data_IF_252010480024
#
_entry.id   IF_252010480024
#
_cell.length_a   1.000
_cell.length_b   1.000
_cell.length_c   1.000
_cell.angle_alpha   90.00
_cell.angle_beta   90.00
_cell.angle_gamma   90.00
#
_symmetry.space_group_name_H-M   'P 1'
#
loop_
_entity.id
_entity.type
_entity.pdbx_description
1 polymer ?
#
# COMPACT_ATOMS: atom_id res chain seq x y z
N UNK A 1 -3.91 12.51 22.36
CA UNK A 1 -4.30 12.39 21.32
C UNK A 1 -4.62 10.83 20.50
N UNK A 2 -5.39 11.03 19.71
CA UNK A 2 -5.49 9.30 19.37
C UNK A 2 -4.67 8.79 18.27
N UNK A 3 -4.24 7.88 18.28
CA UNK A 3 -3.08 6.97 17.74
C UNK A 3 -3.09 6.96 16.42
N UNK A 4 -2.64 7.36 15.61
CA UNK A 4 -2.90 7.10 14.09
C UNK A 4 -2.14 5.98 13.43
N UNK A 5 -2.12 5.69 12.36
CA UNK A 5 -1.48 4.87 11.30
C UNK A 5 -0.82 5.52 10.36
N UNK A 6 0.77 5.07 10.55
CA UNK A 6 1.79 5.75 9.70
C UNK A 6 1.96 5.22 8.40
N UNK A 7 2.17 6.14 7.35
CA UNK A 7 3.05 5.24 6.32
C UNK A 7 4.10 4.65 6.31
N UNK A 8 4.18 3.48 5.89
CA UNK A 8 5.72 3.11 5.99
C UNK A 8 6.78 3.66 5.72
N UNK A 9 7.76 2.91 6.47
CA UNK A 9 8.90 4.03 6.33
C UNK A 9 10.30 2.60 6.48
N UNK A 10 11.31 3.16 5.30
CA UNK A 10 12.79 2.91 5.52
C UNK A 10 13.82 3.01 6.81
N UNK A 11 13.78 2.52 7.90
CA UNK A 11 14.70 3.03 9.18
C UNK A 11 13.42 3.08 10.57
N UNK A 12 14.36 3.65 11.32
CA UNK A 12 13.77 3.89 12.66
C UNK A 12 12.32 4.70 12.95
N UNK A 13 11.63 4.68 13.26
CA UNK A 13 10.10 4.87 13.19
C UNK A 13 10.25 5.41 15.15
N UNK A 14 9.94 6.26 15.10
CA UNK A 14 8.70 6.91 16.29
C UNK A 14 8.26 6.17 17.08
N UNK A 15 8.06 5.52 18.05
CA UNK A 15 6.79 4.44 18.50
C UNK A 15 5.84 5.42 18.99
N UNK A 16 5.98 6.61 19.00
CA UNK A 16 5.07 7.49 19.92
C UNK A 16 4.60 8.96 18.69
N UNK A 17 5.16 8.79 17.19
CA UNK A 17 4.62 9.41 16.51
C UNK A 17 4.46 9.06 15.04
N UNK A 18 3.64 9.34 14.20
CA UNK A 18 4.25 9.30 12.70
C UNK A 18 5.16 10.35 11.98
N UNK A 19 5.61 11.20 12.47
CA UNK A 19 6.55 12.09 12.05
C UNK A 19 8.10 11.39 12.25
N UNK A 20 8.84 11.87 11.52
CA UNK A 20 10.27 12.01 11.68
C UNK A 20 10.60 12.55 12.91
N UNK A 21 11.96 12.67 13.51
CA UNK A 21 12.11 13.51 14.07
C UNK A 21 12.59 15.16 13.32
N UNK A 22 13.12 14.90 12.00
CA UNK A 22 13.15 16.03 11.35
C UNK A 22 11.71 16.77 11.25
N UNK A 23 11.07 16.55 11.05
CA UNK A 23 9.72 16.45 10.63
C UNK A 23 9.00 17.32 12.11
N UNK A 24 9.80 16.88 13.09
CA UNK A 24 8.71 17.51 14.42
C UNK A 24 10.05 18.50 14.54
N UNK A 25 11.11 18.49 14.40
CA UNK A 25 12.11 19.97 14.20
C UNK A 25 11.04 20.99 13.69
N UNK A 26 11.29 20.84 12.18
CA UNK A 26 10.37 21.90 11.24
C UNK A 26 8.97 22.30 11.80
N UNK A 27 8.80 20.93 12.67
CA UNK A 27 6.88 21.78 13.06
C UNK A 27 7.31 22.64 14.68
N UNK A 28 8.50 22.28 15.42
CA UNK A 28 8.68 23.10 16.61
C UNK A 28 9.44 24.56 16.30
N UNK A 29 10.01 24.49 15.22
CA UNK A 29 10.82 25.49 14.38
C UNK A 29 9.69 26.69 14.07
N UNK A 30 8.33 26.01 13.17
CA UNK A 30 7.20 26.57 13.17
C UNK A 30 6.20 27.59 14.21
N UNK A 31 6.21 26.68 14.79
CA UNK A 31 5.33 27.26 16.02
C UNK A 31 6.22 27.85 17.17
N UNK A 32 7.49 27.90 16.91
CA UNK A 32 8.15 29.04 17.74
C UNK A 32 8.32 30.27 17.28
N UNK A 33 8.10 30.41 15.85
CA UNK A 33 7.74 31.51 15.09
C UNK A 33 6.80 32.47 15.51
N UNK A 34 5.82 31.33 15.28
CA UNK A 34 4.33 32.05 15.54
C UNK A 34 3.95 32.26 17.16
N UNK A 35 4.90 31.64 18.32
CA UNK A 35 4.02 31.35 19.38
C UNK A 35 5.34 31.62 20.56
N UNK A 36 5.60 33.28 20.36
CA UNK A 36 6.83 33.34 21.51
C UNK A 36 6.44 33.25 22.82
N UNK A 37 4.97 33.21 22.97
CA UNK A 37 4.88 33.20 24.54
C UNK A 37 4.83 31.78 25.34
N UNK A 38 4.79 30.89 23.87
CA UNK A 38 4.99 29.45 24.14
C UNK A 38 6.04 28.68 23.61
N UNK A 39 7.24 28.99 23.76
CA UNK A 39 8.50 28.50 22.78
C UNK A 39 8.80 27.33 23.36
N UNK A 40 9.18 26.23 22.40
CA UNK A 40 9.44 24.62 23.21
C UNK A 40 11.31 24.80 22.33
N UNK A 41 11.84 24.81 23.47
CA UNK A 41 12.86 24.70 23.74
C UNK A 41 13.97 23.36 23.51
N UNK A 42 13.04 22.60 24.12
CA UNK A 42 13.94 20.96 24.02
C UNK A 42 14.15 20.50 22.39
N UNK A 43 15.14 19.65 22.42
CA UNK A 43 15.89 19.26 21.00
C UNK A 43 15.40 17.70 21.18
N UNK A 44 14.55 17.15 22.18
CA UNK A 44 14.25 15.72 22.25
C UNK A 44 13.18 15.32 21.71
N UNK A 45 12.46 14.70 20.46
CA UNK A 45 11.65 14.88 19.44
C UNK A 45 10.41 14.02 20.26
N UNK A 46 10.60 13.27 21.25
CA UNK A 46 9.16 12.99 22.23
C UNK A 46 8.31 13.75 22.47
N UNK A 47 9.67 14.69 23.66
CA UNK A 47 9.14 16.38 24.14
C UNK A 47 8.71 17.27 23.38
N UNK A 48 9.41 17.33 22.21
CA UNK A 48 9.02 18.37 21.18
C UNK A 48 7.58 18.07 21.07
N UNK A 49 6.65 16.60 20.55
CA UNK A 49 5.87 15.68 20.20
C UNK A 49 4.75 15.80 21.22
N UNK A 50 5.04 15.91 22.48
CA UNK A 50 4.59 16.00 23.66
C UNK A 50 4.02 17.33 23.94
N UNK A 51 4.76 18.31 23.76
CA UNK A 51 4.28 19.97 24.20
C UNK A 51 3.29 20.55 23.18
N UNK A 52 3.61 20.03 21.69
CA UNK A 52 2.92 20.15 20.45
C UNK A 52 1.75 19.86 20.57
N UNK A 53 1.63 18.45 21.22
CA UNK A 53 0.08 17.90 21.69
C UNK A 53 -0.49 18.41 22.52
N UNK A 54 0.15 18.78 23.80
CA UNK A 54 -0.12 19.89 24.97
C UNK A 54 -1.25 21.06 24.72
N UNK A 55 -0.35 21.83 23.63
CA UNK A 55 -0.52 22.85 23.15
C UNK A 55 -1.40 22.88 22.17
N UNK A 56 -1.81 21.99 21.51
CA UNK A 56 -2.91 21.50 20.57
C UNK A 56 -4.21 20.77 20.97
N UNK A 57 -4.22 20.54 22.12
CA UNK A 57 -4.73 19.63 22.51
C UNK A 57 -6.74 20.16 22.36
N UNK A 58 -7.12 21.31 22.48
CA UNK A 58 -8.08 22.15 22.69
C UNK A 58 -8.48 21.95 20.55
N UNK A 59 -7.76 22.44 20.20
CA UNK A 59 -8.42 21.81 18.63
C UNK A 59 -7.53 20.79 18.16
N UNK A 60 -7.03 19.80 17.97
CA UNK A 60 -6.31 18.70 17.71
C UNK A 60 -6.76 17.58 18.44
N UNK A 61 -7.34 16.63 18.09
CA UNK A 61 -7.38 15.30 19.02
C UNK A 61 -6.30 14.14 18.20
N UNK A 62 -6.06 14.54 16.87
CA UNK A 62 -4.89 13.58 16.10
C UNK A 62 -3.72 14.94 15.95
N UNK A 63 -2.22 14.20 15.87
CA UNK A 63 -1.42 14.87 15.06
C UNK A 63 -1.27 15.17 13.51
N UNK A 64 -1.78 14.55 12.93
CA UNK A 64 -1.98 15.01 11.39
C UNK A 64 -3.03 16.44 11.36
N UNK A 65 -3.61 17.07 12.21
CA UNK A 65 -4.37 17.93 12.21
C UNK A 65 -3.76 19.05 12.55
N UNK A 66 -2.38 18.76 12.96
CA UNK A 66 -1.52 20.29 13.42
C UNK A 66 -0.97 20.52 12.11
N UNK A 67 -0.87 19.32 10.71
CA UNK A 67 -0.38 20.08 9.58
C UNK A 67 -1.45 21.05 9.15
N UNK A 68 -2.80 21.39 8.86
CA UNK A 68 -4.42 22.21 9.19
C UNK A 68 -4.08 22.98 9.67
N UNK A 69 -3.09 23.64 10.38
CA UNK A 69 -3.33 24.88 11.74
C UNK A 69 -2.27 25.67 11.08
N UNK A 70 -2.79 26.92 11.31
CA UNK A 70 -1.64 27.78 10.42
C UNK A 70 -0.41 28.27 10.61
N UNK A 71 0.03 27.53 12.08
CA UNK A 71 1.37 27.48 12.25
C UNK A 71 2.49 26.29 11.36
N UNK A 72 1.43 25.95 10.83
CA UNK A 72 2.12 24.62 9.90
C UNK A 72 1.79 24.95 8.23
N UNK A 73 1.36 25.79 7.74
CA UNK A 73 1.13 26.32 6.54
C UNK A 73 2.33 26.48 5.67
N UNK A 74 2.51 26.14 4.53
CA UNK A 74 3.42 25.76 3.17
C UNK A 74 4.69 24.58 3.82
N UNK A 75 4.43 23.40 4.96
CA UNK A 75 5.12 22.34 4.81
C UNK A 75 4.18 20.79 4.51
N UNK A 76 2.95 21.33 4.41
CA UNK A 76 1.86 20.45 4.43
C UNK A 76 1.85 18.69 3.62
N UNK A 77 2.29 19.27 2.15
CA UNK A 77 2.39 18.13 1.43
C UNK A 77 3.69 16.80 1.97
N UNK A 78 4.68 17.39 2.06
CA UNK A 78 5.50 16.16 2.46
C UNK A 78 5.55 15.55 3.57
N UNK A 79 4.90 16.44 4.47
CA UNK A 79 4.57 15.98 5.96
C UNK A 79 3.04 14.83 6.25
N UNK A 80 1.80 15.62 5.68
CA UNK A 80 1.19 14.36 4.93
C UNK A 80 1.27 13.15 4.82
N UNK A 81 2.41 12.85 4.01
CA UNK A 81 2.70 11.50 3.76
C UNK A 81 2.99 10.72 4.69
N UNK A 82 3.27 11.27 5.84
CA UNK A 82 3.69 10.36 7.06
C UNK A 82 2.60 9.31 7.64
N UNK A 83 1.40 9.79 7.38
CA UNK A 83 0.39 9.18 7.52
C UNK A 83 0.06 7.81 6.53
N UNK A 84 -0.72 7.15 6.84
CA UNK A 84 -1.52 6.09 5.78
C UNK A 84 -2.79 6.57 5.71
N UNK A 85 -3.26 6.85 4.34
CA UNK A 85 -4.36 7.38 3.66
C UNK A 85 -5.40 7.28 4.22
N UNK A 86 -6.22 8.28 4.45
CA UNK A 86 -7.74 8.30 5.15
C UNK A 86 -8.40 7.23 4.11
N UNK A 87 -9.43 6.62 5.46
CA UNK A 87 -10.37 5.85 5.26
C UNK A 87 -11.34 6.15 4.02
N UNK A 88 -12.05 4.95 3.14
CA UNK A 88 -13.19 6.22 2.33
C UNK A 88 -14.02 6.38 3.36
N UNK A 89 -15.13 7.32 2.36
CA UNK A 89 -15.74 8.01 2.95
C UNK A 89 -17.52 7.20 3.54
N UNK A 90 -17.36 6.32 2.66
CA UNK A 90 -18.57 5.12 2.51
C UNK A 90 -18.55 4.67 4.13
N UNK A 91 -16.87 4.06 4.63
CA UNK A 91 -16.70 3.45 6.31
C UNK A 91 -17.58 3.68 7.41
N UNK A 92 -17.90 4.83 6.99
CA UNK A 92 -18.56 5.71 8.63
C UNK A 92 -20.39 5.26 8.73
N UNK A 93 -20.62 4.63 6.74
CA UNK A 93 -21.86 4.26 7.06
C UNK A 93 -21.69 2.38 7.23
N UNK A 94 -20.88 1.96 6.68
CA UNK A 94 -20.75 0.88 6.00
C UNK A 94 -18.85 0.52 6.49
N UNK A 95 -18.64 0.45 7.79
CA UNK A 95 -17.16 -0.08 8.23
C UNK A 95 -17.09 -1.43 7.22
N UNK A 96 -17.50 -2.02 6.89
CA UNK A 96 -16.76 -2.99 5.97
C UNK A 96 -16.97 -3.19 4.39
N UNK A 97 -17.34 -1.81 3.84
CA UNK A 97 -17.26 -1.26 2.48
C UNK A 97 -16.34 -1.56 1.80
N UNK A 98 -16.15 -2.29 0.75
CA UNK A 98 -15.44 -2.57 -0.03
C UNK A 98 -14.35 -1.42 -0.71
N UNK A 99 -13.02 -1.84 -0.72
CA UNK A 99 -11.92 -1.27 -1.26
C UNK A 99 -12.29 -0.95 -3.25
N UNK A 100 -12.45 0.30 -2.71
CA UNK A 100 -12.01 0.98 -4.43
C UNK A 100 -10.58 1.10 -5.12
N UNK A 101 -10.42 1.33 -6.54
CA UNK A 101 -9.32 1.39 -6.92
C UNK A 101 -8.26 2.18 -6.67
N UNK A 102 -9.43 3.45 -6.06
CA UNK A 102 -8.36 4.67 -5.81
C UNK A 102 -7.58 3.89 -4.14
N UNK A 103 -8.24 3.46 -3.42
CA UNK A 103 -8.00 3.41 -1.87
C UNK A 103 -7.11 2.31 -1.85
N UNK A 104 -6.71 1.26 -2.89
CA UNK A 104 -5.77 0.55 -3.19
C UNK A 104 -4.76 0.99 -3.49
N UNK A 105 -4.69 1.71 -4.70
CA UNK A 105 -3.81 2.92 -5.40
C UNK A 105 -3.18 3.86 -4.16
N UNK A 106 -3.68 4.37 -3.29
CA UNK A 106 -3.17 5.39 -2.34
C UNK A 106 -2.10 5.05 -1.33
N UNK A 107 -2.76 3.62 -0.52
CA UNK A 107 -1.74 2.66 -0.03
C UNK A 107 -0.08 2.43 -0.81
N UNK A 108 -1.03 1.75 -1.93
CA UNK A 108 0.44 1.23 -2.81
C UNK A 108 1.39 1.96 -3.25
N UNK A 109 1.17 3.39 -3.58
CA UNK A 109 2.06 4.63 -4.20
C UNK A 109 2.70 4.83 -2.71
N UNK A 110 2.66 4.83 -1.40
CA UNK A 110 3.66 4.94 0.17
C UNK A 110 4.55 3.70 -0.37
N UNK A 111 4.16 2.40 -0.46
CA UNK A 111 5.00 1.54 -0.42
C UNK A 111 6.22 1.62 -1.64
N UNK A 112 5.57 2.25 -2.74
CA UNK A 112 6.88 2.35 -3.84
C UNK A 112 7.08 3.86 -3.18
N UNK A 113 7.28 4.26 -3.10
CA UNK A 113 7.68 5.58 -2.24
C UNK A 113 9.16 5.05 -1.62
N UNK A 114 8.63 4.48 -0.42
CA UNK A 114 9.63 3.85 0.34
C UNK A 114 10.64 2.41 -0.10
N UNK A 115 9.97 1.85 -0.64
CA UNK A 115 10.87 0.48 -1.37
C UNK A 115 11.21 0.98 -2.55
N UNK A 116 12.59 1.20 -2.98
CA UNK A 116 12.72 1.47 -4.49
C UNK A 116 13.09 0.54 -5.06
N UNK A 117 13.34 -0.56 -4.31
CA UNK A 117 13.19 -1.89 -5.50
C UNK A 117 11.67 -2.60 -5.79
N UNK A 118 11.10 -1.60 -5.43
CA UNK A 118 9.70 -2.32 -5.97
C UNK A 118 8.86 -1.27 -6.86
N UNK A 119 8.04 -2.23 -7.55
CA UNK A 119 6.45 -1.20 -8.53
C UNK A 119 5.87 -1.74 -8.41
N UNK A 120 4.73 -1.30 -8.71
CA UNK A 120 3.45 -1.36 -8.20
C UNK A 120 2.33 -1.40 -9.56
N UNK A 121 1.75 -2.27 -10.24
CA UNK A 121 1.32 -2.45 -11.06
C UNK A 121 -0.03 -2.49 -11.33
N UNK A 122 -1.73 -1.61 -11.37
CA UNK A 122 -2.42 -1.86 -11.20
C UNK A 122 -3.25 -0.58 -10.22
N UNK A 123 -4.06 -0.80 -9.36
CA UNK A 123 -5.31 -1.78 -9.37
C UNK A 123 -5.55 -1.65 -11.15
N UNK A 124 -5.46 -2.32 -11.79
CA UNK A 124 -6.06 -3.19 -12.86
C UNK A 124 -7.43 -4.02 -13.10
N UNK A 125 -8.27 -3.95 -14.44
CA UNK A 125 -8.86 -4.49 -14.56
C UNK A 125 -8.23 -5.98 -15.46
N UNK A 126 -9.30 -6.85 -15.24
CA UNK A 126 -9.03 -8.17 -16.01
C UNK A 126 -8.43 -8.41 -17.21
N UNK A 127 -9.48 -7.69 -18.13
CA UNK A 127 -8.50 -7.70 -19.84
C UNK A 127 -7.45 -6.25 -20.14
N UNK A 128 -6.58 -6.33 -18.87
CA UNK A 128 -5.70 -5.44 -18.93
C UNK A 128 -4.92 -5.41 -20.50
N UNK A 129 -4.63 -6.59 -20.53
CA UNK A 129 -3.84 -6.60 -22.06
C UNK A 129 -4.80 -6.58 -23.20
N UNK A 130 -6.25 -6.74 -23.19
CA UNK A 130 -7.10 -6.12 -24.64
C UNK A 130 -6.55 -4.92 -25.16
N UNK A 131 -6.76 -4.55 -26.56
CA UNK A 131 -6.35 -3.81 -27.66
C UNK A 131 -7.74 -3.22 -27.61
N UNK A 132 -7.87 -2.03 -27.77
CA UNK A 132 -9.26 -1.44 -27.67
C UNK A 132 -8.88 -0.64 -28.92
N UNK A 133 -9.57 -0.28 -29.69
CA UNK A 133 -9.86 0.32 -31.49
C UNK A 133 -8.67 1.06 -31.90
N UNK A 134 -8.50 1.94 -31.18
CA UNK A 134 -6.73 2.64 -31.53
C UNK A 134 -5.46 1.80 -31.41
N UNK A 135 -5.42 0.68 -31.48
CA UNK A 135 -4.47 -0.08 -30.61
C UNK A 135 -4.11 -0.52 -29.37
N UNK A 136 -3.95 0.96 -28.54
CA UNK A 136 -3.85 0.82 -27.15
C UNK A 136 -4.25 -0.35 -26.22
N UNK A 137 -3.44 -0.71 -25.41
CA UNK A 137 -4.09 -1.91 -24.31
C UNK A 137 -4.97 -1.04 -23.24
N UNK A 138 -5.97 -1.47 -22.42
CA UNK A 138 -6.68 -1.30 -21.28
C UNK A 138 -5.74 -0.87 -20.63
N UNK A 139 -4.54 -1.48 -20.20
CA UNK A 139 -3.77 -0.84 -19.28
C UNK A 139 -2.22 -1.12 -19.76
N UNK A 140 -1.73 0.10 -20.50
CA UNK A 140 -0.13 -0.24 -21.40
C UNK A 140 0.93 -0.55 -20.01
N UNK A 141 0.83 -0.28 -18.90
CA UNK A 141 1.99 -0.67 -18.42
C UNK A 141 2.35 -2.31 -17.71
N UNK A 142 0.95 -2.78 -18.04
CA UNK A 142 1.25 -4.26 -17.59
C UNK A 142 0.99 -4.79 -19.09
N UNK A 143 0.72 -4.42 -20.14
CA UNK A 143 0.86 -5.05 -21.43
C UNK A 143 2.12 -4.65 -22.13
N UNK A 144 3.13 -3.97 -21.87
CA UNK A 144 4.07 -3.61 -21.97
C UNK A 144 5.16 -3.59 -21.40
N UNK A 145 4.74 -4.01 -20.56
CA UNK A 145 5.96 -4.78 -19.08
C UNK A 145 7.72 -5.39 -19.52
N UNK A 146 8.20 -4.80 -19.27
CA UNK A 146 9.23 -5.21 -19.64
C UNK A 146 10.70 -5.17 -17.89
N UNK A 147 10.69 -7.00 -18.38
CA UNK A 147 11.57 -7.18 -16.83
C UNK A 147 12.97 -6.64 -16.97
N UNK A 148 13.81 -6.64 -18.25
CA UNK A 148 15.22 -6.05 -18.12
C UNK A 148 15.39 -5.11 -18.34
N UNK A 149 14.10 -3.57 -18.20
CA UNK A 149 14.31 -2.41 -18.22
C UNK A 149 13.28 -1.72 -16.30
N UNK A 150 12.72 -2.64 -15.85
CA UNK A 150 12.26 -3.42 -14.25
C UNK A 150 13.70 -3.25 -13.63
N UNK A 151 14.35 -4.29 -14.10
CA UNK A 151 15.90 -4.43 -13.30
C UNK A 151 17.23 -3.34 -13.78
N UNK A 152 16.96 -2.90 -14.65
CA UNK A 152 18.19 -1.69 -14.98
C UNK A 152 17.63 -0.41 -14.10
N UNK A 153 15.72 -0.15 -13.95
CA UNK A 153 15.69 0.89 -13.39
C UNK A 153 15.99 0.38 -11.68
N UNK A 154 16.18 -0.92 -11.41
CA UNK A 154 16.55 -1.35 -9.98
C UNK A 154 15.69 -2.16 -9.22
N UNK A 155 14.24 -2.12 -10.31
CA UNK A 155 13.35 -2.66 -9.86
C UNK A 155 13.32 -4.15 -9.81
N UNK A 156 13.20 -5.03 -8.23
CA UNK A 156 13.12 -6.48 -8.43
C UNK A 156 12.29 -7.05 -7.84
N UNK A 157 11.50 -6.51 -7.10
CA UNK A 157 10.27 -6.40 -6.49
C UNK A 157 8.91 -6.16 -7.46
N UNK A 158 7.77 -6.94 -8.16
CA UNK A 158 6.79 -6.41 -8.53
C UNK A 158 5.22 -7.32 -7.64
N UNK A 159 4.48 -6.12 -7.86
CA UNK A 159 3.45 -6.34 -6.91
C UNK A 159 2.05 -5.63 -8.42
N UNK A 160 1.38 -6.49 -8.28
CA UNK A 160 0.05 -6.50 -9.54
C UNK A 160 -1.13 -6.58 -8.39
N UNK A 161 -2.11 -5.70 -8.68
CA UNK A 161 -3.94 -6.05 -8.49
C UNK A 161 -4.71 -5.82 -9.25
N UNK A 162 -5.43 -7.11 -9.14
CA UNK A 162 -6.47 -6.95 -10.40
C UNK A 162 -7.74 -6.74 -9.88
N UNK A 163 -8.82 -6.46 -10.65
CA UNK A 163 -10.12 -6.78 -10.47
C UNK A 163 -10.59 -7.89 -11.62
N UNK A 164 -11.26 -8.40 -11.24
CA UNK A 164 -12.06 -9.91 -11.96
C UNK A 164 -12.46 -9.40 -13.45
N UNK A 165 -13.42 -8.43 -13.15
CA UNK A 165 -14.23 -7.41 -13.89
C UNK A 165 -13.08 -7.10 -14.89
N UNK A 166 -13.77 -7.03 -16.26
CA UNK A 166 -13.17 -6.40 -17.77
C UNK A 166 -13.55 -4.88 -16.97
N UNK A 167 -12.64 -3.91 -17.50
CA UNK A 167 -12.64 -2.53 -17.65
C UNK A 167 -14.33 -1.43 -17.75
N UNK A 168 -15.15 -2.03 -18.18
CA UNK A 168 -16.31 -1.36 -18.88
C UNK A 168 -17.59 -2.34 -17.35
N UNK A 169 -16.99 -2.87 -16.54
CA UNK A 169 -18.02 -3.08 -15.58
C UNK A 169 -17.52 -2.26 -13.93
N UNK A 170 -18.35 -2.53 -12.93
CA UNK A 170 -18.45 -1.80 -11.99
C UNK A 170 -17.09 -2.66 -11.11
N UNK A 171 -16.58 -3.69 -10.94
CA UNK A 171 -15.31 -4.26 -10.11
C UNK A 171 -16.51 -5.70 -9.34
N UNK A 172 -15.90 -6.86 -9.43
CA UNK A 172 -16.39 -7.62 -8.56
C UNK A 172 -15.56 -8.53 -7.31
N UNK A 173 -14.40 -8.73 -7.53
CA UNK A 173 -13.27 -9.35 -6.47
C UNK A 173 -11.57 -8.91 -7.19
N UNK A 174 -10.83 -8.87 -6.14
CA UNK A 174 -9.85 -8.43 -6.02
C UNK A 174 -8.63 -9.69 -5.93
N UNK A 175 -7.58 -9.89 -6.67
CA UNK A 175 -6.94 -10.71 -6.77
C UNK A 175 -5.42 -10.16 -7.14
N UNK A 176 -4.01 -10.95 -6.81
CA UNK A 176 -2.95 -9.94 -6.58
C UNK A 176 -2.15 -11.51 -7.11
N UNK A 177 -0.89 -10.44 -7.84
CA UNK A 177 -0.28 -11.55 -8.39
C UNK A 177 1.92 -10.44 -7.74
N UNK A 178 2.33 -11.52 -7.41
CA UNK A 178 3.76 -11.12 -6.85
C UNK A 178 5.23 -11.40 -7.08
N UNK A 179 5.84 -10.65 -8.20
CA UNK A 179 7.03 -11.25 -8.54
C UNK A 179 8.39 -10.53 -7.99
N UNK A 180 9.46 -11.47 -7.51
CA UNK A 180 10.62 -11.37 -6.73
C UNK A 180 11.28 -11.19 -8.29
N UNK A 181 12.36 -10.77 -8.54
CA UNK A 181 12.93 -11.17 -9.66
C UNK A 181 14.34 -11.61 -9.12
N UNK A 182 14.80 -11.07 -8.14
CA UNK A 182 16.01 -11.61 -7.45
C UNK A 182 15.87 -12.97 -6.89
N UNK A 183 14.88 -13.32 -6.53
CA UNK A 183 14.89 -15.09 -5.96
C UNK A 183 14.09 -16.12 -7.01
N UNK A 184 13.87 -15.35 -8.40
CA UNK A 184 13.23 -16.14 -9.48
C UNK A 184 11.92 -16.72 -8.93
N UNK A 185 11.25 -15.65 -8.40
CA UNK A 185 9.79 -16.33 -7.90
C UNK A 185 8.45 -15.49 -8.29
N UNK A 186 7.58 -16.31 -8.83
CA UNK A 186 6.20 -15.59 -8.88
C UNK A 186 5.27 -16.43 -8.15
N UNK A 187 4.41 -15.81 -7.20
CA UNK A 187 3.26 -16.02 -6.61
C UNK A 187 2.11 -15.43 -6.72
N UNK A 188 0.62 -16.34 -7.45
CA UNK A 188 -0.23 -15.82 -7.69
C UNK A 188 -1.21 -15.90 -6.06
N UNK A 189 -2.00 -15.17 -5.90
CA UNK A 189 -2.80 -15.13 -4.27
C UNK A 189 -4.30 -14.70 -4.68
N UNK A 190 -5.06 -15.29 -4.44
CA UNK A 190 -6.89 -15.15 -4.71
C UNK A 190 -7.04 -15.83 -3.23
N UNK A 191 -7.33 -14.48 -2.78
CA UNK A 191 -8.24 -15.01 -0.74
C UNK A 191 -9.23 -15.87 -0.89
N UNK A 192 -9.78 -16.08 -1.66
CA UNK A 192 -11.46 -16.73 -2.14
C UNK A 192 -11.12 -18.15 -3.13
N UNK A 193 -9.32 -18.65 -2.93
CA UNK A 193 -8.98 -20.03 -3.53
C UNK A 193 -9.36 -20.35 -4.53
N UNK A 194 -9.61 -19.35 -5.37
CA UNK A 194 -9.91 -19.88 -7.07
C UNK A 194 -8.56 -20.12 -7.91
N UNK A 195 -8.58 -20.54 -8.61
CA UNK A 195 -7.35 -20.99 -9.38
C UNK A 195 -7.00 -19.34 -10.53
N UNK A 196 -5.56 -19.21 -10.67
CA UNK A 196 -5.53 -18.25 -11.63
C UNK A 196 -6.12 -18.00 -12.82
N UNK A 197 -6.74 -16.99 -13.01
CA UNK A 197 -7.57 -16.82 -14.42
C UNK A 197 -6.68 -16.65 -15.55
N UNK A 198 -7.12 -16.52 -16.66
CA UNK A 198 -6.50 -17.15 -18.07
C UNK A 198 -5.29 -15.99 -18.50
N UNK A 199 -6.25 -14.65 -18.45
CA UNK A 199 -5.73 -13.48 -18.75
C UNK A 199 -4.45 -13.64 -17.83
N UNK A 200 -4.36 -13.41 -16.65
CA UNK A 200 -3.00 -13.55 -15.47
C UNK A 200 -1.72 -14.21 -16.01
N UNK A 201 -2.72 -15.80 -16.20
CA UNK A 201 -1.31 -16.85 -16.42
C UNK A 201 -1.20 -16.30 -17.75
N UNK A 202 -1.00 -15.45 -18.73
CA UNK A 202 -0.57 -15.18 -19.98
C UNK A 202 0.25 -14.24 -19.08
N UNK A 203 0.51 -13.37 -18.77
CA UNK A 203 1.41 -12.53 -17.85
C UNK A 203 2.25 -13.19 -17.65
N UNK A 204 2.09 -13.96 -16.47
CA UNK A 204 2.91 -15.03 -15.94
C UNK A 204 3.96 -15.50 -16.55
N UNK A 205 3.00 -16.59 -17.78
CA UNK A 205 3.93 -17.26 -18.93
C UNK A 205 4.48 -16.23 -19.67
N UNK A 206 4.25 -14.98 -19.82
CA UNK A 206 5.25 -13.84 -20.69
C UNK A 206 6.52 -13.33 -20.01
N UNK A 207 6.15 -13.31 -17.88
CA UNK A 207 7.41 -12.71 -17.45
C UNK A 207 8.58 -14.14 -17.24
N UNK A 208 8.01 -15.32 -17.28
CA UNK A 208 8.74 -16.46 -17.44
C UNK A 208 9.90 -16.11 -18.70
N UNK A 209 9.16 -16.14 -19.60
CA UNK A 209 9.69 -15.98 -21.09
C UNK A 209 10.84 -15.15 -21.04
N UNK A 210 10.39 -13.69 -20.59
CA UNK A 210 11.51 -12.58 -20.35
C UNK A 210 12.38 -13.24 -19.62
N UNK A 211 12.34 -13.85 -18.50
CA UNK A 211 12.74 -13.88 -17.29
C UNK A 211 14.42 -15.22 -17.89
N UNK A 212 13.65 -16.10 -18.82
CA UNK A 212 14.26 -16.82 -19.43
C UNK A 212 15.83 -16.53 -20.68
N UNK A 213 14.89 -15.41 -21.19
CA UNK A 213 16.19 -14.50 -22.24
C UNK A 213 17.54 -13.24 -21.40
N UNK A 214 16.92 -13.07 -19.65
CA UNK A 214 17.87 -12.52 -18.97
C UNK A 214 18.25 -13.72 -17.75
N UNK A 215 18.56 -15.28 -18.01
CA UNK A 215 19.05 -16.22 -17.21
C UNK A 215 18.20 -15.93 -15.93
N UNK A 216 16.88 -15.45 -15.67
CA UNK A 216 16.57 -16.12 -14.51
C UNK A 216 15.62 -17.19 -15.01
N UNK A 217 15.58 -18.13 -13.75
CA UNK A 217 14.83 -18.94 -13.77
C UNK A 217 13.55 -19.17 -12.78
N UNK A 218 12.10 -18.54 -13.33
CA UNK A 218 11.20 -18.04 -12.15
C UNK A 218 10.80 -19.50 -12.15
N UNK A 219 10.27 -20.00 -10.91
CA UNK A 219 9.29 -20.51 -9.93
C UNK A 219 7.99 -19.99 -9.88
N UNK A 220 6.97 -20.53 -10.90
CA UNK A 220 5.69 -19.90 -10.42
C UNK A 220 4.82 -20.89 -9.79
N UNK A 221 3.99 -20.64 -8.46
CA UNK A 221 3.49 -21.07 -7.62
C UNK A 221 1.73 -20.45 -7.13
N UNK A 222 1.08 -20.94 -6.50
CA UNK A 222 -0.13 -20.30 -6.05
C UNK A 222 -1.16 -20.81 -4.47
N UNK A 223 -1.30 -19.88 -3.86
CA UNK A 223 -2.66 -20.86 -3.22
C UNK A 223 -3.53 -21.47 -3.16
N UNK A 224 -4.37 -21.33 -4.50
CA UNK A 224 -5.37 -22.34 -4.54
C UNK A 224 -5.04 -24.11 -4.35
N UNK A 225 -5.83 -24.85 -4.03
CA UNK A 225 -7.20 -24.24 -3.43
C UNK A 225 -7.48 -24.09 -2.33
N UNK A 226 -6.81 -23.20 -1.91
CA UNK A 226 -6.58 -22.82 -0.43
C UNK A 226 -7.48 -21.47 -0.19
N UNK A 227 -8.52 -21.61 0.58
CA UNK A 227 -9.70 -20.27 0.86
C UNK A 227 -9.14 -19.79 1.82
N UNK A 228 -9.15 -18.74 1.95
CA UNK A 228 -8.69 -17.32 3.27
C UNK A 228 -10.05 -16.77 3.61
N UNK A 229 -10.67 -15.99 2.59
CA UNK A 229 -11.29 -15.29 2.59
C UNK A 229 -13.08 -15.85 2.43
N UNK A 230 -13.75 -16.12 3.67
CA UNK A 230 -15.06 -16.77 3.91
C UNK A 230 -15.96 -15.84 3.65
N UNK A 231 -16.07 -14.57 3.80
CA UNK A 231 -16.88 -13.23 3.70
C UNK A 231 -16.92 -12.47 2.29
N UNK A 232 -16.97 -11.59 1.98
CA UNK A 232 -17.39 -10.71 0.92
C UNK A 232 -16.69 -9.57 0.52
N UNK A 233 -16.25 -9.01 1.56
CA UNK A 233 -16.14 -7.76 1.80
C UNK A 233 -14.35 -7.33 1.88
N UNK A 234 -13.28 -8.30 2.55
CA UNK A 234 -12.08 -8.42 2.37
C UNK A 234 -11.18 -8.49 1.74
N UNK A 235 -11.36 -8.41 -0.02
CA UNK A 235 -10.28 -9.28 -0.98
C UNK A 235 -9.51 -7.67 -1.08
N UNK A 236 -9.58 -6.58 -0.81
CA UNK A 236 -8.88 -5.41 -1.60
C UNK A 236 -8.35 -5.76 -0.31
N UNK A 237 -8.58 -5.85 1.14
CA UNK A 237 -7.62 -6.11 2.62
C UNK A 237 -6.41 -6.90 1.70
N UNK A 238 -7.40 -8.09 1.78
CA UNK A 238 -5.88 -9.53 1.25
C UNK A 238 -5.48 -9.58 0.44
N UNK A 239 -5.59 -8.46 -0.73
CA UNK A 239 -4.43 -8.27 -1.53
C UNK A 239 -3.61 -6.89 -1.19
N UNK A 240 -3.86 -6.37 -0.67
CA UNK A 240 -2.56 -5.57 0.11
C UNK A 240 -1.82 -5.94 1.14
N UNK A 241 -2.41 -6.85 1.71
CA UNK A 241 -1.61 -8.14 2.85
C UNK A 241 -1.07 -8.45 2.29
N UNK A 242 -1.35 -9.26 1.22
CA UNK A 242 -0.51 -10.24 0.88
C UNK A 242 0.81 -9.20 0.06
N UNK A 243 0.57 -8.07 -1.00
CA UNK A 243 1.87 -7.74 -1.83
C UNK A 243 2.44 -6.87 -0.85
N UNK A 244 2.00 -6.36 0.46
CA UNK A 244 3.10 -5.84 1.37
C UNK A 244 3.90 -6.87 1.99
N UNK A 245 3.35 -8.07 2.33
CA UNK A 245 4.05 -8.92 3.32
C UNK A 245 4.78 -9.62 2.80
N UNK A 246 4.87 -9.75 1.13
CA UNK A 246 5.72 -10.43 0.47
C UNK A 246 6.68 -9.56 0.07
N UNK A 247 6.24 -8.29 -0.42
CA UNK A 247 7.34 -7.03 -0.14
C UNK A 247 8.02 -6.72 0.74
N UNK A 248 7.99 -7.09 2.56
CA UNK A 248 8.44 -6.86 3.14
C UNK A 248 8.78 -8.32 3.54
N UNK A 249 9.40 -9.32 2.82
CA UNK A 249 9.72 -10.77 3.19
C UNK A 249 9.20 -11.15 4.64
N UNK A 250 7.93 -10.79 4.84
CA UNK A 250 7.25 -11.08 6.34
C UNK A 250 6.30 -12.62 6.09
N UNK A 251 5.84 -13.05 4.60
CA UNK A 251 5.46 -14.11 4.61
C UNK A 251 5.97 -15.03 3.64
N UNK A 252 6.15 -16.45 3.42
CA UNK A 252 6.55 -16.63 2.00
C UNK A 252 4.72 -17.56 0.86
N UNK A 253 4.81 -18.40 0.25
CA UNK A 253 4.14 -18.88 -0.40
C UNK A 253 3.66 -19.77 0.22
N UNK A 254 4.33 -20.70 0.55
CA UNK A 254 4.47 -21.64 1.19
C UNK A 254 3.44 -21.19 2.87
N UNK A 255 3.91 -20.34 3.54
CA UNK A 255 2.74 -20.05 4.55
C UNK A 255 1.51 -19.59 4.10
N UNK A 256 0.99 -18.73 2.93
CA UNK A 256 -0.51 -19.01 2.23
C UNK A 256 -1.02 -20.03 2.02
N UNK A 257 -0.14 -21.21 1.96
CA UNK A 257 -0.43 -22.97 1.34
C UNK A 257 -1.16 -23.50 2.28
N UNK A 258 -0.27 -23.12 3.24
CA UNK A 258 -0.09 -23.86 4.68
C UNK A 258 -1.37 -23.44 5.96
N UNK A 259 -1.72 -22.27 6.20
CA UNK A 259 -1.73 -21.42 6.86
C UNK A 259 -3.27 -20.69 6.64
N UNK A 260 -4.08 -20.65 7.09
CA UNK A 260 -5.45 -19.74 7.04
C UNK A 260 -5.54 -18.50 7.47
N UNK A 261 -5.81 -17.05 6.83
CA UNK A 261 -5.92 -16.17 7.17
C UNK A 261 -7.12 -15.64 7.30
N UNK A 262 -7.96 -15.50 8.24
CA UNK A 262 -9.10 -15.61 8.66
C UNK A 262 -9.66 -14.04 8.41
N UNK A 263 -10.97 -13.61 7.61
CA UNK A 263 -11.16 -12.40 7.77
C UNK A 263 -10.90 -11.56 8.83
N UNK A 264 -11.76 -12.19 10.33
CA UNK A 264 -11.94 -11.31 11.45
C UNK A 264 -9.78 -10.93 11.43
N UNK A 265 -9.48 -11.69 10.65
CA UNK A 265 -7.61 -11.11 11.19
C UNK A 265 -7.45 -9.82 10.24
N UNK A 266 -7.76 -10.32 8.93
CA UNK A 266 -7.88 -8.93 8.03
C UNK A 266 -8.44 -7.62 8.20
N UNK A 267 -9.41 -8.05 9.16
CA UNK A 267 -10.45 -6.54 9.36
C UNK A 267 -9.28 -5.66 9.72
N UNK A 268 -8.27 -6.17 10.88
CA UNK A 268 -7.78 -5.19 11.65
C UNK A 268 -6.54 -4.45 10.54
N UNK A 269 -6.41 -5.04 9.37
CA UNK A 269 -5.49 -4.52 8.54
C UNK A 269 -6.40 -3.41 7.84
N UNK A 270 -7.42 -3.60 7.82
CA UNK A 270 -8.42 -1.61 7.64
C UNK A 270 -7.81 -0.26 8.23
N UNK A 271 -7.39 -1.10 9.70
CA UNK A 271 -7.00 0.52 10.79
C UNK A 271 -5.14 0.23 10.56
N UNK A 272 -4.91 -0.65 9.76
CA UNK A 272 -3.49 -0.42 9.73
C UNK A 272 -3.25 0.15 8.04
N UNK A 273 -3.25 0.13 7.33
CA UNK A 273 -3.52 0.79 6.00
C UNK A 273 -4.02 2.11 5.92
N UNK A 274 -5.47 2.63 6.64
CA UNK A 274 -5.75 3.31 6.73
C UNK A 274 -6.17 3.98 7.81
N UNK A 275 -6.35 5.88 7.87
CA UNK A 275 -7.04 6.44 8.84
C UNK A 275 -8.08 6.81 8.83
N UNK A 276 -8.98 6.16 10.24
CA UNK A 276 -10.69 6.67 9.55
C UNK A 276 -10.78 8.36 9.67
N UNK A 277 -11.55 8.80 8.55
CA UNK A 277 -12.46 10.11 8.28
C UNK A 277 -13.24 10.56 9.65
N UNK A 278 -12.71 11.72 10.33
CA UNK A 278 -13.34 11.90 10.91
C UNK A 278 -14.98 12.50 11.17
#
# INVERSE_FOLDING_TARGET
MTKMSCSPKNGPSNDFSCYTNDALFKLKNKWNSRHPDTIIHSNNPKEIWELLGKYMNKTCQRESCWLIQDFAKGEMDELKQSFAPLSPEEWKKNPNEWLSSVDIMNVMKQYEKVYKCFDFFGPAPIDFDTKETDGVCVWEEICNLNLKQQQTNGKTKLGFIFNTDPHYKGGEHWISLFVNIKKGAIFFFDSAGNDIPREVQVLVDRIIKQGEEMNIHFKFDKNYPVEHQYGNTECGVYSLFFIVHMLEDKITGNYLKTHILKDKYMEKFRKVYFNSVL
#
